data_IF_526853521410
#
_entry.id   IF_526853521410
#
_cell.length_a   1.000
_cell.length_b   1.000
_cell.length_c   1.000
_cell.angle_alpha   90.00
_cell.angle_beta   90.00
_cell.angle_gamma   90.00
#
_symmetry.space_group_name_H-M   'P 1'
#
loop_
_entity.id
_entity.type
_entity.pdbx_description
1 polymer ?
#
# COMPACT_ATOMS: atom_id res chain seq x y z
N UNK A 1 -17.93 -29.75 26.82
CA UNK A 1 -18.48 -29.66 25.33
C UNK A 1 -17.77 -30.56 24.40
N UNK A 2 -18.27 -31.99 24.49
CA UNK A 2 -17.28 -33.70 23.86
C UNK A 2 -18.67 -33.74 23.61
N UNK A 3 -19.25 -33.52 22.38
CA UNK A 3 -20.07 -34.85 21.35
C UNK A 3 -20.09 -33.88 20.01
N UNK A 4 -19.57 -34.80 19.02
CA UNK A 4 -19.95 -34.48 17.89
C UNK A 4 -18.94 -35.01 16.88
N UNK A 5 -18.43 -36.18 16.97
CA UNK A 5 -17.85 -37.13 16.30
C UNK A 5 -17.66 -38.22 16.25
N UNK A 6 -19.25 -38.46 14.99
CA UNK A 6 -18.91 -40.29 15.12
C UNK A 6 -19.80 -40.42 13.84
N UNK A 7 -18.67 -41.22 12.97
CA UNK A 7 -19.25 -42.41 12.08
C UNK A 7 -19.34 -41.05 10.34
N UNK A 8 -18.67 -41.99 9.91
CA UNK A 8 -18.86 -42.45 8.74
C UNK A 8 -17.46 -43.25 8.14
N UNK A 9 -17.96 -44.61 8.30
CA UNK A 9 -17.11 -45.84 7.91
C UNK A 9 -17.91 -46.28 6.74
N UNK A 10 -16.41 -47.02 5.70
CA UNK A 10 -17.16 -48.38 4.60
C UNK A 10 -17.99 -47.90 3.77
N UNK A 11 -17.39 -47.66 2.56
CA UNK A 11 -17.78 -48.17 1.22
C UNK A 11 -17.01 -48.78 0.81
N UNK A 12 -16.27 -49.69 0.13
CA UNK A 12 -15.34 -50.38 -0.79
C UNK A 12 -15.79 -50.28 -1.84
N UNK A 13 -15.36 -49.66 -2.72
CA UNK A 13 -15.48 -50.76 -4.04
C UNK A 13 -14.16 -50.67 -5.22
N UNK A 14 -13.60 -52.34 -5.31
CA UNK A 14 -12.48 -52.77 -6.09
C UNK A 14 -13.24 -52.81 -7.62
N UNK A 15 -12.67 -51.99 -8.38
CA UNK A 15 -12.68 -51.99 -9.87
C UNK A 15 -11.13 -52.10 -10.72
N UNK A 16 -10.87 -53.30 -11.08
CA UNK A 16 -9.85 -53.73 -11.98
C UNK A 16 -10.10 -53.36 -13.17
N UNK A 17 -8.96 -52.40 -13.79
CA UNK A 17 -8.80 -52.28 -15.08
C UNK A 17 -7.65 -52.52 -15.89
N UNK A 18 -8.16 -53.33 -17.02
CA UNK A 18 -6.45 -53.89 -17.42
C UNK A 18 -6.18 -53.19 -18.39
N UNK A 19 -4.45 -53.42 -18.01
CA UNK A 19 -3.83 -52.37 -18.77
C UNK A 19 -3.68 -52.65 -20.31
N UNK A 20 -4.02 -51.93 -21.29
CA UNK A 20 -3.72 -52.29 -22.66
C UNK A 20 -1.99 -51.90 -22.97
N UNK A 21 -1.43 -53.01 -23.98
CA UNK A 21 -0.54 -52.41 -24.27
C UNK A 21 -0.56 -51.06 -25.56
N UNK A 22 0.65 -50.22 -25.77
CA UNK A 22 0.86 -49.05 -26.45
C UNK A 22 0.79 -49.58 -28.09
N UNK A 23 0.29 -48.77 -29.06
CA UNK A 23 0.14 -49.31 -30.67
C UNK A 23 1.73 -48.91 -30.65
N UNK A 24 2.19 -49.34 -31.93
CA UNK A 24 3.30 -49.52 -32.91
C UNK A 24 3.20 -48.15 -33.79
N UNK A 25 4.53 -47.20 -33.56
CA UNK A 25 5.38 -46.82 -34.86
C UNK A 25 4.41 -45.81 -35.80
N UNK A 26 3.59 -44.49 -35.63
CA UNK A 26 3.31 -43.50 -36.68
C UNK A 26 4.70 -43.33 -37.12
N UNK A 27 4.35 -43.40 -38.67
CA UNK A 27 5.35 -42.37 -39.57
C UNK A 27 5.15 -41.20 -39.53
N UNK A 28 6.10 -40.37 -39.66
CA UNK A 28 6.46 -39.28 -39.62
C UNK A 28 6.00 -38.54 -41.32
N UNK A 29 5.10 -38.11 -41.77
CA UNK A 29 4.08 -37.48 -42.89
C UNK A 29 5.15 -36.34 -42.36
N UNK A 30 6.15 -35.24 -43.29
CA UNK A 30 6.12 -34.06 -42.97
C UNK A 30 5.57 -33.22 -44.15
N UNK A 31 3.95 -33.25 -43.58
CA UNK A 31 3.08 -32.09 -43.84
C UNK A 31 3.21 -30.47 -43.53
N UNK A 32 3.44 -29.90 -44.89
CA UNK A 32 3.56 -28.21 -44.15
C UNK A 32 2.54 -27.85 -43.81
N UNK A 33 2.44 -27.45 -42.55
CA UNK A 33 1.20 -26.85 -42.18
C UNK A 33 1.19 -25.42 -42.74
N UNK A 34 0.81 -24.72 -43.40
CA UNK A 34 0.15 -23.83 -43.60
C UNK A 34 -0.97 -22.88 -43.04
N UNK A 35 0.12 -22.28 -41.90
CA UNK A 35 -0.68 -21.31 -40.92
C UNK A 35 -2.09 -20.68 -41.18
N UNK A 36 -3.31 -20.77 -41.03
CA UNK A 36 -4.02 -20.37 -41.77
C UNK A 36 -3.93 -18.52 -41.15
N UNK A 37 -4.39 -17.78 -41.93
CA UNK A 37 -4.73 -16.20 -42.75
C UNK A 37 -4.86 -15.63 -41.21
N UNK A 38 -6.07 -15.93 -40.28
CA UNK A 38 -6.85 -15.73 -39.07
C UNK A 38 -5.81 -15.61 -37.71
N UNK A 39 -5.07 -16.94 -37.73
CA UNK A 39 -3.68 -17.01 -36.80
C UNK A 39 -2.88 -16.38 -37.41
N UNK A 40 -2.40 -16.33 -38.50
CA UNK A 40 -1.48 -15.17 -38.32
C UNK A 40 -1.75 -13.24 -38.27
N UNK A 41 -2.82 -12.99 -38.39
CA UNK A 41 -3.34 -12.10 -37.98
C UNK A 41 -3.72 -11.74 -36.71
N UNK A 42 -4.18 -12.73 -36.20
CA UNK A 42 -4.17 -12.62 -33.92
C UNK A 42 -2.62 -12.66 -33.85
N UNK A 43 -1.45 -13.67 -34.39
CA UNK A 43 -0.19 -13.47 -34.03
C UNK A 43 0.49 -12.18 -34.33
N UNK A 44 0.22 -11.76 -35.35
CA UNK A 44 0.58 -9.74 -35.49
C UNK A 44 0.20 -8.78 -35.09
N UNK A 45 -1.10 -8.99 -34.34
CA UNK A 45 -1.73 -7.95 -33.63
C UNK A 45 -0.88 -8.52 -32.05
N UNK A 46 -1.15 -9.68 -31.62
CA UNK A 46 -0.20 -10.03 -30.18
C UNK A 46 1.39 -9.71 -30.58
N UNK A 47 2.31 -9.82 -31.33
CA UNK A 47 3.71 -9.20 -31.32
C UNK A 47 3.48 -7.92 -31.68
N UNK A 48 2.69 -7.30 -32.44
CA UNK A 48 2.55 -5.46 -32.18
C UNK A 48 2.78 -4.55 -30.81
N UNK A 49 1.63 -5.52 -29.94
CA UNK A 49 1.02 -5.17 -28.51
C UNK A 49 2.55 -5.65 -27.78
N UNK A 50 3.18 -6.62 -28.23
CA UNK A 50 4.36 -6.87 -27.23
C UNK A 50 5.72 -6.11 -28.11
N UNK A 51 5.85 -5.83 -28.88
CA UNK A 51 7.37 -4.67 -29.52
C UNK A 51 6.08 -3.19 -28.87
N UNK A 52 5.16 -2.77 -29.01
CA UNK A 52 4.45 -1.96 -28.37
C UNK A 52 5.01 -1.54 -26.87
N UNK A 53 5.10 -2.66 -25.96
CA UNK A 53 5.49 -2.82 -24.85
C UNK A 53 6.40 -3.09 -24.37
N UNK A 54 7.82 -3.31 -25.21
CA UNK A 54 9.22 -3.34 -25.55
C UNK A 54 9.75 -1.97 -25.80
N UNK A 55 9.50 -1.43 -26.75
CA UNK A 55 9.66 -0.29 -27.38
C UNK A 55 10.19 0.59 -26.14
N UNK A 56 11.62 1.76 -25.72
CA UNK A 56 11.66 2.57 -25.11
C UNK A 56 10.46 3.38 -24.94
N UNK A 57 10.03 3.60 -24.27
CA UNK A 57 8.62 4.89 -23.93
C UNK A 57 9.16 6.29 -24.15
N UNK A 58 9.32 6.76 -25.32
CA UNK A 58 9.67 7.99 -25.57
C UNK A 58 8.99 9.37 -25.14
N UNK A 59 9.42 9.56 -23.40
CA UNK A 59 8.31 10.70 -23.62
C UNK A 59 9.03 12.30 -23.82
N UNK A 60 7.92 13.35 -23.85
CA UNK A 60 8.40 14.83 -24.26
C UNK A 60 9.22 15.26 -23.61
N UNK A 61 10.75 15.77 -24.27
CA UNK A 61 11.81 16.61 -23.75
C UNK A 61 11.64 17.86 -23.69
N UNK A 62 10.82 18.51 -24.44
CA UNK A 62 10.12 20.06 -24.45
C UNK A 62 9.09 20.58 -23.99
N UNK A 63 8.90 21.71 -23.10
CA UNK A 63 8.16 21.65 -22.37
C UNK A 63 6.32 22.30 -23.41
N UNK A 64 6.46 22.49 -24.63
CA UNK A 64 6.15 22.87 -25.54
C UNK A 64 5.22 21.42 -26.23
N UNK A 65 6.27 20.13 -26.18
CA UNK A 65 5.88 19.05 -27.20
C UNK A 65 4.89 18.44 -25.83
N UNK A 66 5.57 18.67 -24.19
CA UNK A 66 4.52 17.68 -23.28
C UNK A 66 3.07 18.64 -23.10
N UNK A 67 3.12 19.74 -22.58
CA UNK A 67 1.73 20.28 -22.83
C UNK A 67 0.64 20.03 -23.81
N UNK A 68 1.31 19.22 -25.31
CA UNK A 68 0.41 18.92 -26.18
C UNK A 68 0.28 17.13 -26.55
N UNK A 69 1.04 16.64 -25.26
CA UNK A 69 0.93 15.08 -25.35
C UNK A 69 -0.47 14.65 -24.42
N UNK A 70 -1.07 13.41 -24.85
CA UNK A 70 -2.06 13.54 -24.39
C UNK A 70 -1.64 12.54 -22.60
N UNK A 71 -0.45 12.55 -22.48
CA UNK A 71 0.07 12.19 -20.82
C UNK A 71 -0.43 13.42 -20.00
N UNK A 72 0.23 14.85 -20.70
CA UNK A 72 -0.23 15.93 -19.89
C UNK A 72 -1.53 16.24 -20.08
N UNK A 73 -2.06 16.03 -20.98
CA UNK A 73 -3.43 16.31 -21.08
C UNK A 73 -4.65 15.78 -20.00
N UNK A 74 -4.31 14.48 -20.06
CA UNK A 74 -5.12 13.41 -19.53
C UNK A 74 -5.03 13.05 -18.41
N UNK A 75 -6.05 12.42 -17.51
CA UNK A 75 -6.55 12.59 -15.91
C UNK A 75 -5.38 12.09 -15.58
N UNK A 76 -5.34 12.50 -14.21
CA UNK A 76 -4.36 12.33 -13.32
C UNK A 76 -5.29 12.16 -11.73
N UNK A 77 -4.63 11.69 -10.90
CA UNK A 77 -4.81 11.65 -9.37
C UNK A 77 -4.15 12.85 -8.71
N UNK A 78 -3.21 13.01 -9.40
CA UNK A 78 -2.34 13.98 -8.65
C UNK A 78 -1.71 15.19 -8.83
N UNK A 79 -1.56 16.35 -8.17
CA UNK A 79 -0.70 17.48 -9.38
C UNK A 79 0.53 17.07 -8.94
N UNK A 80 0.93 16.94 -10.46
CA UNK A 80 2.72 16.76 -10.16
C UNK A 80 3.38 17.78 -11.62
N UNK A 81 4.53 17.93 -11.08
CA UNK A 81 5.45 18.73 -11.84
C UNK A 81 5.90 18.28 -12.69
N UNK A 82 5.86 17.60 -13.99
CA UNK A 82 6.76 16.71 -15.12
C UNK A 82 7.76 17.79 -15.47
N UNK A 83 7.34 18.69 -16.13
CA UNK A 83 8.37 19.99 -16.59
C UNK A 83 8.66 21.39 -15.63
N UNK A 84 9.43 22.15 -15.66
CA UNK A 84 9.40 23.20 -15.17
C UNK A 84 8.35 23.93 -15.26
N UNK A 85 7.55 24.44 -14.45
CA UNK A 85 5.86 25.10 -15.13
C UNK A 85 5.10 24.31 -15.66
N UNK A 86 5.03 22.94 -15.79
CA UNK A 86 3.88 22.39 -16.43
C UNK A 86 3.31 21.12 -15.43
N UNK A 87 2.85 21.54 -14.26
CA UNK A 87 2.27 20.89 -13.30
C UNK A 87 1.06 20.32 -13.88
N UNK A 88 0.48 18.64 -13.83
CA UNK A 88 -0.98 18.02 -14.10
C UNK A 88 -1.86 19.02 -12.81
N UNK A 89 -2.83 18.37 -13.65
CA UNK A 89 -4.36 19.06 -12.79
C UNK A 89 -5.13 17.63 -12.14
N UNK A 90 -4.17 17.55 -10.98
CA UNK A 90 -5.19 16.32 -9.80
C UNK A 90 -5.96 17.01 -9.79
N UNK A 91 -7.01 15.34 -9.42
CA UNK A 91 -8.54 15.38 -9.56
C UNK A 91 -8.56 15.13 -7.82
N UNK A 92 -7.38 14.34 -7.22
CA UNK A 92 -8.29 14.37 -6.02
C UNK A 92 -7.48 14.73 -4.64
N UNK A 93 -8.18 15.39 -3.80
CA UNK A 93 -7.09 15.99 -2.59
C UNK A 93 -5.75 15.50 -2.47
N UNK A 94 -4.97 16.99 -2.23
CA UNK A 94 -3.45 17.21 -2.47
C UNK A 94 -2.91 16.21 -1.10
N UNK A 95 -3.96 16.90 0.60
CA UNK A 95 -3.72 16.20 1.51
C UNK A 95 -3.39 14.78 1.51
N UNK A 96 -3.93 14.34 0.78
CA UNK A 96 -3.52 12.35 0.50
C UNK A 96 -2.28 12.04 0.53
N UNK A 97 -1.51 12.14 -0.74
CA UNK A 97 0.18 12.80 -0.35
C UNK A 97 0.62 13.22 -0.19
N UNK A 98 0.24 14.31 0.45
CA UNK A 98 1.11 15.44 1.36
C UNK A 98 1.00 15.12 2.87
N UNK A 99 0.58 14.15 3.62
CA UNK A 99 0.71 13.95 4.73
C UNK A 99 1.97 12.42 4.96
N UNK A 100 1.83 11.74 4.17
CA UNK A 100 2.56 10.32 3.92
C UNK A 100 3.93 11.44 3.66
N UNK A 101 3.99 12.33 2.67
CA UNK A 101 5.01 12.85 2.47
C UNK A 101 5.68 13.63 2.96
N UNK A 102 4.88 14.37 4.18
CA UNK A 102 5.80 15.61 5.15
C UNK A 102 6.48 13.98 6.34
N UNK A 103 5.52 13.41 6.32
CA UNK A 103 6.54 12.02 7.53
C UNK A 103 7.55 11.16 7.03
N UNK A 104 7.54 10.98 5.45
CA UNK A 104 8.61 10.46 4.84
C UNK A 104 9.60 10.97 5.06
N UNK A 105 9.89 12.41 4.97
CA UNK A 105 11.06 13.57 4.88
C UNK A 105 11.70 13.32 6.62
N UNK A 106 10.95 13.25 7.65
CA UNK A 106 11.53 12.96 8.42
C UNK A 106 12.27 11.45 8.55
N UNK A 107 12.54 10.84 7.90
CA UNK A 107 13.08 9.63 7.65
C UNK A 107 14.27 9.79 6.76
N UNK A 108 15.17 9.04 7.55
CA UNK A 108 16.60 8.90 6.71
C UNK A 108 16.40 7.82 6.06
N UNK A 109 16.43 8.05 4.91
CA UNK A 109 15.72 6.79 3.32
C UNK A 109 17.34 6.27 2.89
N UNK A 110 18.69 6.92 3.12
CA UNK A 110 19.97 6.58 2.34
C UNK A 110 20.05 5.20 3.08
N UNK A 111 20.41 4.08 1.67
CA UNK A 111 20.56 2.79 1.93
C UNK A 111 19.51 2.13 1.97
N UNK A 112 18.17 2.13 2.64
CA UNK A 112 16.95 1.35 2.55
C UNK A 112 16.18 1.07 1.62
N UNK A 113 15.51 -0.23 2.31
CA UNK A 113 14.51 -1.25 1.05
C UNK A 113 13.40 -0.34 1.49
N UNK A 114 12.52 0.20 0.06
CA UNK A 114 11.51 0.52 0.71
C UNK A 114 10.36 -0.71 -0.01
N UNK A 115 8.98 -0.63 0.76
CA UNK A 115 7.92 -0.76 -0.18
C UNK A 115 6.74 0.37 -0.04
N UNK A 116 6.21 0.88 -1.47
CA UNK A 116 4.64 0.90 -1.50
C UNK A 116 3.95 0.77 -1.93
N UNK A 117 2.83 0.84 -1.37
CA UNK A 117 1.36 -0.32 -1.49
C UNK A 117 0.38 0.56 -1.78
N UNK A 118 -0.45 0.28 -3.05
CA UNK A 118 -1.03 1.12 -3.78
C UNK A 118 -0.66 2.61 -4.06
N UNK A 119 0.40 2.26 -4.91
CA UNK A 119 1.09 3.26 -5.80
C UNK A 119 0.72 4.29 -6.86
N UNK A 120 -0.43 3.92 -7.43
CA UNK A 120 -1.20 5.00 -8.46
C UNK A 120 -0.14 4.97 -9.28
N UNK A 121 -0.02 6.50 -9.30
CA UNK A 121 0.87 6.89 -10.34
C UNK A 121 2.12 7.36 -10.05
N UNK A 122 2.80 6.48 -8.58
CA UNK A 122 4.47 6.23 -8.42
C UNK A 122 4.74 7.90 -8.07
N UNK A 123 4.02 8.62 -7.22
CA UNK A 123 4.35 9.56 -6.42
C UNK A 123 5.35 9.09 -5.02
N UNK A 124 4.65 8.59 -4.10
CA UNK A 124 5.45 7.94 -2.93
C UNK A 124 7.08 7.36 -3.14
N UNK A 125 6.93 6.04 -4.30
CA UNK A 125 8.26 5.67 -5.02
C UNK A 125 9.24 6.99 -5.52
N UNK A 126 8.99 8.01 -5.86
CA UNK A 126 9.41 8.89 -6.73
C UNK A 126 10.48 9.52 -5.30
N UNK A 127 9.33 10.18 -4.42
CA UNK A 127 10.14 10.90 -3.34
C UNK A 127 11.41 9.97 -2.11
N UNK A 128 10.64 8.63 -2.42
CA UNK A 128 11.58 7.65 -1.61
C UNK A 128 12.72 7.28 -2.52
N UNK A 129 12.68 7.67 -3.84
CA UNK A 129 14.23 6.65 -4.53
C UNK A 129 15.36 8.56 -4.48
N UNK A 130 14.32 9.52 -4.54
CA UNK A 130 15.29 11.09 -4.25
C UNK A 130 15.40 11.25 -2.75
N UNK A 131 14.99 10.63 -1.89
CA UNK A 131 15.68 10.56 -0.69
C UNK A 131 16.49 9.88 -0.67
N UNK A 132 16.92 8.92 -1.40
CA UNK A 132 18.38 8.14 -1.42
C UNK A 132 17.89 7.10 -0.50
N UNK A 133 16.74 6.26 -1.24
CA UNK A 133 16.85 4.85 -0.69
C UNK A 133 17.51 3.72 -1.68
N UNK A 134 18.45 2.98 -1.50
CA UNK A 134 18.33 2.21 -2.07
C UNK A 134 17.96 1.38 -2.83
N UNK A 135 16.79 0.51 -2.82
CA UNK A 135 15.46 0.15 -3.67
C UNK A 135 14.12 0.70 -3.36
N UNK A 136 13.31 0.65 -3.99
CA UNK A 136 12.22 1.02 -4.28
C UNK A 136 11.21 -0.09 -4.81
N UNK A 137 10.18 -0.97 -3.96
CA UNK A 137 9.26 -1.73 -4.85
C UNK A 137 7.66 -1.27 -5.15
N UNK A 138 7.83 -0.64 -6.03
CA UNK A 138 5.77 -0.07 -6.44
C UNK A 138 4.89 -1.19 -6.48
N UNK A 139 3.77 -1.12 -5.69
CA UNK A 139 2.80 -2.03 -6.14
C UNK A 139 1.25 -1.59 -6.11
N UNK A 140 0.71 -2.28 -6.76
CA UNK A 140 -0.77 -1.80 -7.10
C UNK A 140 -1.51 -3.02 -7.49
N UNK A 141 -2.58 -3.16 -6.95
CA UNK A 141 -3.61 -4.16 -7.87
C UNK A 141 -3.99 -4.01 -9.36
N UNK A 142 -3.79 -2.85 -9.72
CA UNK A 142 -3.92 -3.16 -11.73
C UNK A 142 -2.40 -2.28 -12.05
N UNK A 143 -2.94 -2.01 -12.85
CA UNK A 143 -1.61 -1.72 -14.31
C UNK A 143 -1.81 -0.35 -14.98
N UNK A 144 -3.54 0.21 -14.27
CA UNK A 144 -3.70 1.18 -15.07
C UNK A 144 -2.88 2.87 -14.63
N UNK A 145 -2.31 2.82 -14.35
CA UNK A 145 -1.19 3.78 -13.96
C UNK A 145 0.12 3.50 -14.43
N UNK A 146 0.69 2.47 -14.95
CA UNK A 146 1.87 2.39 -15.40
C UNK A 146 2.54 3.70 -16.63
N UNK A 147 1.78 3.74 -17.12
CA UNK A 147 2.35 4.70 -18.28
C UNK A 147 2.80 5.71 -17.34
N UNK A 148 2.06 6.57 -16.59
CA UNK A 148 2.15 7.42 -15.26
C UNK A 148 3.61 7.46 -14.66
N UNK A 149 3.74 6.18 -14.32
CA UNK A 149 4.61 5.55 -13.36
C UNK A 149 5.80 5.66 -13.85
N UNK A 150 6.39 5.17 -15.16
CA UNK A 150 7.38 5.60 -16.21
C UNK A 150 7.53 6.82 -16.56
N UNK A 151 6.22 8.17 -16.81
CA UNK A 151 6.54 9.06 -16.54
C UNK A 151 7.38 10.23 -15.86
N UNK A 152 6.97 9.98 -14.64
CA UNK A 152 7.40 9.68 -13.72
C UNK A 152 8.81 9.36 -13.11
N UNK A 153 9.25 7.98 -13.61
CA UNK A 153 10.31 7.52 -13.55
C UNK A 153 11.76 8.46 -14.42
N UNK A 154 10.94 8.78 -15.40
CA UNK A 154 11.62 9.49 -16.43
C UNK A 154 11.95 10.78 -16.15
N UNK A 155 11.25 11.20 -15.88
CA UNK A 155 11.15 13.28 -15.63
C UNK A 155 11.74 13.08 -14.07
N UNK A 156 11.73 12.78 -13.25
CA UNK A 156 12.29 12.53 -11.77
C UNK A 156 13.67 11.78 -12.27
N UNK A 157 14.13 10.89 -12.97
CA UNK A 157 15.38 10.24 -13.07
C UNK A 157 15.19 8.92 -11.46
N UNK A 158 13.84 8.73 -11.32
CA UNK A 158 13.78 7.69 -10.26
C UNK A 158 13.74 6.31 -10.52
N UNK A 159 14.52 5.79 -10.03
CA UNK A 159 14.84 4.07 -10.38
C UNK A 159 14.09 3.24 -8.98
N UNK A 160 12.65 2.61 -9.63
CA UNK A 160 12.01 1.84 -8.73
C UNK A 160 11.14 0.79 -9.81
N UNK A 161 11.13 -0.07 -9.18
CA UNK A 161 10.85 -1.17 -9.53
C UNK A 161 8.98 -1.23 -9.28
N UNK A 162 8.22 -1.82 -10.25
CA UNK A 162 6.33 -1.84 -10.50
C UNK A 162 6.27 -3.25 -10.31
N UNK A 163 5.08 -3.70 -9.15
CA UNK A 163 4.79 -5.49 -9.89
C UNK A 163 3.71 -4.68 -9.02
N UNK A 164 2.73 -5.49 -10.50
CA UNK A 164 0.97 -5.69 -9.77
C UNK A 164 0.73 -7.03 -9.15
N UNK A 165 -0.03 -6.50 -7.70
CA UNK A 165 -0.17 -7.88 -7.21
C UNK A 165 -1.77 -8.04 -7.26
N UNK A 166 -2.81 -7.65 -7.41
CA UNK A 166 -3.60 -7.87 -7.83
C UNK A 166 -4.56 -7.64 -6.39
N UNK A 167 -5.46 -8.53 -5.87
CA UNK A 167 -5.89 -8.21 -4.52
C UNK A 167 -4.56 -8.28 -3.59
N UNK A 168 -4.58 -7.02 -2.58
CA UNK A 168 -3.56 -6.76 -1.51
C UNK A 168 -3.77 -7.70 -0.23
N UNK A 169 -4.22 -8.81 -0.51
CA UNK A 169 -4.30 -9.87 0.80
C UNK A 169 -2.78 -10.83 0.42
N UNK A 170 -2.14 -11.18 1.75
CA UNK A 170 -0.85 -12.53 0.85
C UNK A 170 -0.14 -12.29 0.56
N UNK A 171 0.63 -10.59 0.64
CA UNK A 171 1.62 -9.71 -0.34
C UNK A 171 2.92 -10.87 -0.07
N UNK A 172 2.92 -11.47 0.80
CA UNK A 172 4.69 -12.51 1.39
C UNK A 172 4.21 -13.50 0.36
N UNK A 173 3.53 -14.05 -0.04
CA UNK A 173 3.83 -15.01 -1.14
C UNK A 173 3.25 -14.54 -2.80
N UNK A 174 2.90 -13.10 -2.84
CA UNK A 174 2.67 -12.87 -3.53
C UNK A 174 4.25 -11.64 -4.32
N UNK A 175 4.92 -11.22 -3.71
CA UNK A 175 5.81 -10.51 -3.83
C UNK A 175 7.01 -11.63 -4.19
N UNK A 176 7.71 -11.00 -5.72
CA UNK A 176 8.80 -12.06 -5.82
C UNK A 176 10.27 -11.86 -5.42
N UNK A 177 10.76 -10.57 -5.01
CA UNK A 177 11.47 -10.18 -4.78
C UNK A 177 11.69 -9.10 -3.96
N UNK A 178 12.52 -8.27 -3.06
CA UNK A 178 12.39 -9.23 -1.70
C UNK A 178 11.33 -9.72 -1.15
N UNK A 179 11.61 -10.95 -0.51
CA UNK A 179 10.20 -11.56 0.33
C UNK A 179 10.66 -11.20 2.13
N UNK A 180 9.99 -12.01 2.83
CA UNK A 180 9.44 -11.62 4.08
C UNK A 180 10.73 -10.78 4.78
N UNK A 181 10.47 -10.15 5.46
CA UNK A 181 11.86 -8.92 6.30
C UNK A 181 12.65 -8.63 5.63
N UNK A 182 11.79 -7.90 4.50
CA UNK A 182 12.72 -6.95 3.38
C UNK A 182 13.44 -6.13 3.13
N UNK A 183 11.98 -5.18 3.89
CA UNK A 183 11.83 -3.59 3.93
C UNK A 183 12.54 -2.98 5.28
N UNK A 184 13.07 -2.41 5.18
CA UNK A 184 13.34 -1.22 5.86
C UNK A 184 11.95 0.46 6.64
N UNK A 185 11.12 0.19 5.25
CA UNK A 185 10.18 1.42 5.60
C UNK A 185 9.48 0.52 4.54
N UNK A 186 7.94 0.58 5.04
CA UNK A 186 6.53 0.27 3.96
C UNK A 186 5.88 1.46 4.80
N UNK A 187 5.13 1.75 2.87
CA UNK A 187 4.29 3.15 3.40
C UNK A 187 3.17 2.54 2.52
N UNK A 188 1.74 2.39 2.95
CA UNK A 188 0.21 2.02 3.13
C UNK A 188 -0.53 3.49 3.30
N UNK A 189 -0.53 4.25 2.08
CA UNK A 189 -0.90 5.39 1.85
C UNK A 189 -2.66 5.38 1.21
N UNK A 190 -3.40 6.11 2.05
CA UNK A 190 -4.52 5.84 0.93
C UNK A 190 -5.26 4.17 0.13
N UNK A 191 -4.94 3.54 0.79
CA UNK A 191 -5.57 2.16 0.67
C UNK A 191 -6.29 1.74 1.32
N UNK A 192 -6.24 1.65 2.73
CA UNK A 192 -7.30 0.62 3.62
C UNK A 192 -8.47 0.78 3.65
N UNK A 193 -8.59 2.11 3.53
CA UNK A 193 -10.48 2.02 2.97
C UNK A 193 -10.67 1.83 1.46
N UNK A 194 -10.01 1.30 0.85
CA UNK A 194 -10.49 0.99 -0.40
C UNK A 194 -10.42 -0.71 -0.40
N UNK A 195 -10.00 -1.01 0.51
CA UNK A 195 -9.80 -2.85 0.43
C UNK A 195 -11.05 -3.32 1.16
N UNK A 196 -11.99 -4.43 0.98
CA UNK A 196 -13.11 -5.18 1.91
C UNK A 196 -12.25 -5.56 3.55
N UNK A 197 -10.97 -5.52 3.37
CA UNK A 197 -10.35 -6.37 5.21
C UNK A 197 -9.01 -5.32 5.34
N UNK A 198 -9.00 -4.49 5.38
CA UNK A 198 -8.22 -3.51 6.29
C UNK A 198 -7.51 -4.23 7.30
N UNK A 199 -7.68 -4.87 7.98
CA UNK A 199 -6.81 -5.73 8.89
C UNK A 199 -5.81 -7.07 8.23
N UNK A 200 -6.49 -7.57 7.34
CA UNK A 200 -5.84 -8.34 6.39
C UNK A 200 -4.58 -7.84 5.72
N UNK A 201 -4.78 -6.80 5.35
CA UNK A 201 -4.23 -6.15 4.48
C UNK A 201 -2.75 -5.56 5.59
N UNK A 202 -3.29 -5.09 6.69
CA UNK A 202 -2.16 -4.67 7.12
C UNK A 202 -1.40 -5.78 8.03
N UNK A 203 -2.38 -6.87 8.86
CA UNK A 203 -1.48 -8.23 9.39
C UNK A 203 -0.27 -8.80 7.96
N UNK A 204 -0.96 -8.99 6.83
CA UNK A 204 -0.09 -9.21 5.45
C UNK A 204 0.97 -8.51 5.29
N UNK A 205 1.10 -7.32 5.53
CA UNK A 205 2.10 -6.53 5.41
C UNK A 205 3.75 -6.26 6.95
N UNK A 206 3.14 -6.88 7.82
CA UNK A 206 4.01 -6.98 9.15
C UNK A 206 5.03 -8.07 8.91
N UNK A 207 4.81 -9.13 8.56
CA UNK A 207 6.01 -9.89 8.11
C UNK A 207 6.79 -9.69 6.71
N UNK A 208 6.57 -8.77 6.08
CA UNK A 208 7.46 -8.13 5.22
C UNK A 208 8.47 -7.21 5.54
N UNK A 209 8.12 -6.61 6.80
CA UNK A 209 8.56 -5.16 7.07
C UNK A 209 9.77 -5.54 8.50
N UNK A 210 11.30 -5.56 8.56
CA UNK A 210 12.08 -5.87 9.26
C UNK A 210 11.97 -5.26 10.62
N UNK A 211 12.12 -6.39 11.44
CA UNK A 211 12.53 -5.76 13.15
C UNK A 211 13.07 -4.03 12.91
N UNK A 212 12.48 -3.07 14.01
CA UNK A 212 13.00 -1.99 14.22
C UNK A 212 12.63 -1.24 12.71
N UNK A 213 12.29 -1.65 11.70
CA UNK A 213 12.03 -1.25 10.71
C UNK A 213 10.78 0.05 10.82
N UNK A 214 10.14 0.83 9.50
CA UNK A 214 9.13 1.76 10.12
C UNK A 214 7.46 1.66 8.98
N UNK A 215 6.77 1.29 9.41
CA UNK A 215 5.34 1.71 8.68
C UNK A 215 4.89 2.77 8.90
N UNK A 216 4.66 3.28 7.67
CA UNK A 216 4.19 4.61 7.16
C UNK A 216 2.21 4.02 7.06
N UNK A 217 1.30 4.81 7.79
CA UNK A 217 0.09 3.90 7.41
C UNK A 217 -0.89 5.42 7.03
N UNK A 218 -1.57 5.91 6.14
CA UNK A 218 -2.33 6.88 6.16
C UNK A 218 -3.73 6.43 5.76
N UNK A 219 -5.04 6.39 5.76
CA UNK A 219 -6.39 6.25 5.84
C UNK A 219 -7.37 7.24 6.60
N UNK A 220 -8.49 6.93 5.94
CA UNK A 220 -9.50 7.74 6.77
C UNK A 220 -10.08 7.25 8.06
N UNK A 221 -10.26 7.44 8.85
CA UNK A 221 -10.79 7.22 9.66
C UNK A 221 -11.88 8.71 10.68
N UNK A 222 -12.51 7.70 11.18
CA UNK A 222 -13.65 8.40 12.55
C UNK A 222 -12.89 8.70 13.77
N UNK A 223 -12.76 10.03 14.07
CA UNK A 223 -12.31 10.73 15.19
C UNK A 223 -13.07 10.34 16.44
N UNK A 224 -13.06 8.94 17.02
CA UNK A 224 -13.57 8.66 17.99
C UNK A 224 -12.61 7.26 19.41
N UNK A 225 -12.97 7.72 19.97
CA UNK A 225 -12.86 6.56 21.31
C UNK A 225 -13.33 5.29 21.72
N UNK A 226 -14.19 5.00 21.01
CA UNK A 226 -14.63 3.60 20.83
C UNK A 226 -13.97 2.76 19.69
N UNK A 227 -13.99 1.18 20.09
CA UNK A 227 -12.91 0.51 18.90
C UNK A 227 -14.18 -0.14 18.12
N UNK A 228 -14.38 0.58 16.94
CA UNK A 228 -15.41 0.60 15.70
C UNK A 228 -14.86 0.64 14.18
N UNK A 229 -15.29 -0.06 13.63
CA UNK A 229 -15.20 0.09 12.18
C UNK A 229 -16.26 0.62 11.42
N UNK A 230 -16.64 1.12 10.71
CA UNK A 230 -17.78 2.15 10.03
C UNK A 230 -18.08 1.85 8.63
N UNK A 231 -19.31 0.91 7.98
CA UNK A 231 -19.30 0.63 6.83
C UNK A 231 -19.76 1.75 6.26
N UNK A 232 -19.59 2.24 4.81
CA UNK A 232 -19.32 3.66 3.91
C UNK A 232 -20.68 2.77 3.23
N UNK A 233 -22.25 2.33 3.89
CA UNK A 233 -23.12 2.17 3.02
C UNK A 233 -23.51 3.14 2.54
N UNK A 234 -23.77 2.95 0.75
CA UNK A 234 -24.59 3.94 0.20
C UNK A 234 -23.88 5.37 -0.06
N UNK A 235 -22.47 5.40 0.73
CA UNK A 235 -21.69 6.87 0.53
C UNK A 235 -22.09 7.46 2.15
N UNK A 236 -22.35 6.99 3.29
CA UNK A 236 -22.91 6.86 4.27
C UNK A 236 -21.97 8.17 4.88
N UNK A 237 -20.43 7.80 4.52
CA UNK A 237 -18.92 8.40 5.10
C UNK A 237 -18.37 9.35 4.12
N UNK A 238 -18.70 8.67 2.75
CA UNK A 238 -18.15 9.42 1.74
C UNK A 238 -18.61 9.10 0.65
N UNK A 239 -18.92 9.56 -0.17
CA UNK A 239 -20.08 9.38 -1.67
C UNK A 239 -18.59 9.21 -2.42
N UNK A 240 -18.12 7.99 -2.63
CA UNK A 240 -17.11 6.97 -2.95
C UNK A 240 -17.31 5.88 -3.42
N UNK A 241 -17.59 5.01 -4.74
CA UNK A 241 -17.86 3.59 -4.95
C UNK A 241 -16.92 2.48 -4.19
N UNK A 242 -16.12 2.93 -4.40
CA UNK A 242 -14.89 1.84 -3.93
C UNK A 242 -14.61 2.00 -2.33
N UNK A 243 -14.85 2.87 -2.01
CA UNK A 243 -14.54 3.05 -0.29
C UNK A 243 -15.66 2.69 0.64
N UNK A 244 -15.19 1.06 1.36
CA UNK A 244 -15.61 0.56 2.28
C UNK A 244 -15.42 0.80 3.58
N UNK A 245 -14.82 1.14 4.23
CA UNK A 245 -14.52 1.00 5.99
C UNK A 245 -13.94 2.41 6.27
N UNK A 246 -14.36 3.06 7.38
CA UNK A 246 -13.59 3.83 8.33
C UNK A 246 -13.26 2.96 9.80
N UNK A 247 -12.09 2.75 10.15
CA UNK A 247 -11.53 2.75 11.47
C UNK A 247 -12.04 4.09 12.09
N UNK A 248 -12.16 3.59 13.31
CA UNK A 248 -12.28 4.30 14.19
C UNK A 248 -10.67 4.66 14.55
N UNK A 249 -10.37 6.18 15.16
CA UNK A 249 -9.08 6.57 15.79
C UNK A 249 -8.42 5.21 17.19
N UNK A 250 -9.09 5.43 18.17
CA UNK A 250 -9.11 4.19 18.74
C UNK A 250 -8.65 2.72 18.30
N UNK A 251 -9.69 2.31 17.56
CA UNK A 251 -9.66 1.02 16.63
C UNK A 251 -8.27 1.16 15.49
N UNK A 252 -7.92 1.83 15.14
CA UNK A 252 -6.68 1.55 14.60
C UNK A 252 -5.56 1.67 14.99
N UNK A 253 -5.50 2.59 16.22
CA UNK A 253 -4.16 2.51 17.53
C UNK A 253 -4.04 1.31 17.72
N UNK A 254 -5.18 0.30 18.08
CA UNK A 254 -5.10 -1.12 18.59
C UNK A 254 -4.54 -2.01 17.64
N UNK A 255 -5.34 -1.73 16.44
CA UNK A 255 -4.76 -2.64 15.77
C UNK A 255 -3.27 -2.31 15.67
N UNK A 256 -2.62 -1.52 15.72
CA UNK A 256 -1.57 -0.88 15.00
C UNK A 256 -0.67 -1.88 16.37
N UNK A 257 -0.82 -2.09 17.40
CA UNK A 257 -0.32 -1.91 18.38
C UNK A 257 -0.44 -3.71 18.73
N UNK A 258 -1.22 -4.20 18.32
CA UNK A 258 -1.59 -5.57 17.31
C UNK A 258 -0.58 -6.32 17.41
N UNK A 259 -0.10 -5.55 16.01
CA UNK A 259 0.92 -5.97 14.82
C UNK A 259 2.05 -5.26 15.40
N UNK A 260 2.62 -5.16 16.70
CA UNK A 260 3.46 -4.91 17.55
C UNK A 260 4.49 -3.74 16.56
N UNK A 261 3.22 -2.75 16.06
CA UNK A 261 3.75 -1.55 15.57
C UNK A 261 3.24 -0.35 16.54
N UNK A 262 4.52 0.26 16.82
CA UNK A 262 4.49 1.41 17.79
C UNK A 262 4.72 2.77 17.26
N UNK A 263 3.51 3.20 17.25
CA UNK A 263 3.25 4.58 16.97
C UNK A 263 3.93 5.87 17.17
N UNK A 264 4.95 6.65 16.48
CA UNK A 264 6.13 7.04 16.98
C UNK A 264 5.79 8.79 16.64
N UNK A 265 4.81 9.14 15.84
CA UNK A 265 4.72 10.25 14.99
C UNK A 265 3.05 10.15 14.15
N UNK A 266 2.63 11.16 14.07
CA UNK A 266 1.52 11.50 13.54
C UNK A 266 0.87 12.69 12.46
N UNK A 267 0.44 12.69 11.53
CA UNK A 267 -0.27 13.95 11.50
C UNK A 267 -2.06 13.70 10.99
N UNK A 268 -2.55 14.83 10.95
CA UNK A 268 -3.78 14.58 10.30
C UNK A 268 -4.64 15.98 9.88
N UNK A 269 -5.62 15.53 8.93
CA UNK A 269 -6.72 16.55 8.45
C UNK A 269 -7.66 16.44 8.47
N UNK A 270 -8.52 17.13 8.97
CA UNK A 270 -10.29 17.18 9.39
C UNK A 270 -10.37 16.88 7.84
N UNK A 271 -11.83 16.10 7.19
CA UNK A 271 -12.48 16.06 6.33
C UNK A 271 -13.06 17.41 5.59
N UNK A 272 -13.76 18.18 7.01
CA UNK A 272 -14.04 19.40 6.88
C UNK A 272 -13.47 20.53 6.20
N UNK A 273 -11.81 20.24 6.56
CA UNK A 273 -11.19 21.28 5.73
C UNK A 273 -10.16 20.63 4.79
N UNK A 274 -10.54 19.80 4.03
CA UNK A 274 -10.28 18.94 2.46
C UNK A 274 -11.20 19.91 1.53
N UNK A 275 -10.62 20.51 0.43
CA UNK A 275 -11.21 20.72 -0.58
C UNK A 275 -11.02 19.42 -2.02
N UNK A 276 -11.91 18.99 -2.23
CA UNK A 276 -11.94 17.71 -2.99
C UNK A 276 -13.23 17.47 -3.57
N UNK A 277 -13.67 17.17 -4.81
CA UNK A 277 -14.86 16.51 -5.90
C UNK A 277 -15.59 15.53 -4.92
N UNK A 278 -14.93 14.94 -3.99
CA UNK A 278 -15.76 13.81 -3.32
C UNK A 278 -15.92 14.49 -2.01
N UNK A 279 -17.65 14.11 -2.03
CA UNK A 279 -18.54 15.13 -1.03
C UNK A 279 -18.17 13.73 0.41
N UNK A 280 -17.51 14.64 1.87
CA UNK A 280 -17.65 13.75 3.25
C UNK A 280 -18.57 14.26 3.55
N UNK A 281 -19.16 13.38 4.83
CA UNK A 281 -20.26 13.22 5.35
C UNK A 281 -19.86 13.80 6.67
N UNK A 282 -19.99 15.38 7.50
CA UNK A 282 -19.54 15.33 8.29
C UNK A 282 -20.13 15.56 9.63
N UNK A 283 -21.62 14.67 9.49
CA UNK A 283 -21.55 14.65 10.85
C UNK A 283 -21.63 14.16 11.79
N UNK A 284 -20.20 13.20 11.88
CA UNK A 284 -19.25 12.59 12.45
C UNK A 284 -17.72 13.26 12.04
N UNK A 285 -17.20 13.38 13.32
CA UNK A 285 -16.05 13.84 13.15
C UNK A 285 -14.86 13.14 12.21
N UNK A 286 -14.59 13.24 11.50
CA UNK A 286 -13.59 12.31 10.82
C UNK A 286 -12.32 12.89 9.48
N UNK A 287 -11.68 12.61 9.28
CA UNK A 287 -10.39 13.04 9.01
C UNK A 287 -9.77 12.43 7.93
N UNK A 288 -8.27 12.57 7.10
CA UNK A 288 -7.40 11.75 7.37
C UNK A 288 -6.23 11.86 7.79
N UNK A 289 -5.95 10.73 8.31
CA UNK A 289 -4.94 10.43 9.64
C UNK A 289 -3.67 9.66 9.09
N UNK A 290 -2.61 10.15 8.64
CA UNK A 290 -1.38 9.72 8.86
C UNK A 290 -0.23 9.36 10.32
N UNK A 291 0.08 8.10 10.08
CA UNK A 291 0.87 7.57 11.23
C UNK A 291 2.29 6.97 10.82
N UNK A 292 3.58 7.20 11.58
CA UNK A 292 4.43 6.49 11.33
C UNK A 292 4.80 5.51 12.68
N UNK A 293 4.66 4.42 12.47
CA UNK A 293 4.36 3.30 13.36
C UNK A 293 5.91 2.62 13.36
N UNK A 294 6.97 2.56 14.27
CA UNK A 294 8.06 1.06 14.29
C UNK A 294 7.65 0.06 15.11
N UNK A 295 8.81 -0.68 14.16
CA UNK A 295 7.85 -2.36 13.98
C UNK A 295 9.09 -2.87 15.49
N UNK A 296 8.24 -3.49 16.44
CA UNK A 296 8.71 -4.23 17.59
C UNK A 296 8.94 -5.26 17.83
N UNK A 297 9.72 -6.30 18.84
CA UNK A 297 9.65 -7.30 18.99
C UNK A 297 8.56 -7.71 20.12
N UNK A 298 8.30 -7.12 20.84
CA UNK A 298 7.21 -7.29 22.19
C UNK A 298 5.83 -6.90 21.95
N UNK A 299 4.51 -7.31 22.09
CA UNK A 299 3.35 -6.08 22.46
C UNK A 299 3.42 -5.03 22.79
N UNK A 300 2.63 -4.21 22.10
CA UNK A 300 3.05 -2.57 22.89
C UNK A 300 1.34 -2.51 23.35
N UNK A 301 1.10 -3.09 24.90
CA UNK A 301 -0.22 -2.39 25.39
C UNK A 301 0.77 -2.17 27.08
N UNK A 302 -0.98 -0.98 27.38
CA UNK A 302 -0.84 -1.08 28.82
C UNK A 302 -0.66 -2.02 29.59
N UNK A 303 -0.30 -1.92 30.82
CA UNK A 303 -0.30 -3.21 31.97
C UNK A 303 -1.84 -3.93 32.08
N UNK A 304 -2.38 -3.59 31.68
CA UNK A 304 -4.05 -3.95 32.27
C UNK A 304 -4.31 -4.95 30.99
N UNK A 305 -4.05 -4.55 29.66
CA UNK A 305 -4.09 -5.35 28.47
C UNK A 305 -3.45 -6.20 28.01
N UNK A 306 -2.55 -6.40 28.33
CA UNK A 306 -0.87 -7.48 28.26
C UNK A 306 -1.62 -8.68 28.22
N UNK A 307 -2.23 -9.34 28.65
CA UNK A 307 -2.87 -10.40 28.53
C UNK A 307 -3.65 -10.64 27.47
N UNK A 308 -4.41 -9.80 27.51
CA UNK A 308 -5.92 -9.78 25.85
C UNK A 308 -4.78 -9.49 24.62
N UNK A 309 -3.77 -8.69 24.68
CA UNK A 309 -3.20 -8.60 23.58
C UNK A 309 -2.04 -9.86 23.04
N UNK A 310 -1.62 -10.11 24.15
CA UNK A 310 -0.98 -11.67 24.13
C UNK A 310 -2.02 -12.77 23.48
N UNK A 311 -2.95 -12.95 24.01
CA UNK A 311 -4.19 -13.85 23.91
C UNK A 311 -4.32 -13.48 22.19
N UNK A 312 -4.65 -12.06 21.65
CA UNK A 312 -5.27 -12.18 20.50
C UNK A 312 -4.07 -12.05 19.51
N UNK A 313 -2.86 -11.74 19.57
CA UNK A 313 -1.76 -11.99 19.44
C UNK A 313 -1.76 -13.35 18.86
N UNK A 314 -1.84 -14.07 19.93
CA UNK A 314 -1.95 -15.61 19.87
C UNK A 314 -3.23 -16.28 18.48
N UNK A 315 -4.37 -15.88 18.63
CA UNK A 315 -5.22 -15.99 18.16
C UNK A 315 -5.31 -15.33 16.28
N UNK A 316 -4.41 -14.34 16.22
CA UNK A 316 -4.49 -13.97 14.70
C UNK A 316 -2.74 -15.03 13.89
N UNK A 317 -2.15 -15.79 14.93
CA UNK A 317 -1.04 -16.14 14.65
C UNK A 317 -1.87 -17.80 14.09
N UNK A 318 -2.48 -18.65 14.90
CA UNK A 318 -3.56 -19.57 14.53
C UNK A 318 -4.13 -19.53 13.61
N UNK A 319 -5.06 -18.43 13.71
CA UNK A 319 -5.42 -17.66 11.80
C UNK A 319 -5.05 -17.76 10.56
N UNK A 320 -3.62 -18.02 11.27
CA UNK A 320 -2.39 -17.77 9.89
C UNK A 320 -2.41 -16.12 8.86
N UNK A 321 -2.66 -15.07 9.77
CA UNK A 321 -2.69 -13.50 9.33
C UNK A 321 -1.64 -13.07 9.68
N UNK A 322 -0.74 -13.84 10.97
CA UNK A 322 0.66 -13.50 11.08
C UNK A 322 1.80 -14.60 11.57
N UNK A 323 2.66 -14.48 11.09
CA UNK A 323 3.77 -15.65 11.55
C UNK A 323 4.66 -14.45 12.16
N UNK A 324 4.82 -14.64 13.92
CA UNK A 324 5.51 -13.75 14.74
C UNK A 324 6.65 -14.90 15.13
N UNK A 325 6.65 -16.12 14.35
CA UNK A 325 8.33 -16.73 14.59
C UNK A 325 9.13 -16.29 13.51
N UNK A 326 8.63 -15.86 12.19
CA UNK A 326 9.36 -15.36 11.27
C UNK A 326 9.54 -14.32 11.28
N UNK A 327 8.45 -13.10 11.94
CA UNK A 327 8.87 -12.05 12.33
C UNK A 327 9.73 -12.00 13.20
N UNK A 328 10.01 -12.75 14.23
CA UNK A 328 11.16 -12.67 15.42
C UNK A 328 12.63 -13.00 14.66
N UNK A 329 12.75 -13.80 13.21
CA UNK A 329 13.92 -14.25 13.17
C UNK A 329 13.99 -13.13 11.96
N UNK A 330 13.59 -12.00 11.71
CA UNK A 330 14.06 -11.13 10.59
C UNK A 330 14.68 -9.98 11.36
N UNK A 331 15.68 -10.08 9.94
CA UNK A 331 16.84 -8.81 9.80
C UNK A 331 16.48 -7.64 10.64
N UNK A 332 17.37 -7.21 11.95
CA UNK A 332 16.99 -5.83 12.73
C UNK A 332 17.79 -4.55 11.44
N UNK A 333 16.94 -3.80 11.60
CA UNK A 333 17.25 -2.32 10.93
C UNK A 333 17.09 -1.10 12.00
N UNK A 334 17.42 -0.47 11.31
CA UNK A 334 17.56 1.34 12.36
C UNK A 334 17.03 2.03 11.28
N UNK A 335 16.39 2.83 10.94
CA UNK A 335 15.60 3.82 10.20
C UNK A 335 15.78 4.77 11.16
N UNK A 336 17.45 5.80 11.26
CA UNK A 336 16.60 7.38 11.62
C UNK A 336 15.29 8.25 11.58
N UNK A 337 14.17 8.72 12.56
CA UNK A 337 13.70 9.29 12.84
C UNK A 337 13.40 10.49 12.98
N UNK A 338 13.45 11.91 12.96
CA UNK A 338 13.42 12.66 13.45
C UNK A 338 11.59 12.95 13.77
N UNK A 339 11.14 12.73 15.03
CA UNK A 339 10.05 12.77 15.20
C UNK A 339 9.46 14.56 15.18
N UNK A 340 8.59 15.12 14.66
CA UNK A 340 8.01 16.56 15.02
C UNK A 340 6.70 16.35 16.15
N UNK A 341 6.49 15.54 16.99
CA UNK A 341 6.05 15.86 18.11
C UNK A 341 6.88 16.15 19.09
N UNK A 342 6.72 17.01 19.83
CA UNK A 342 7.33 16.92 21.27
C UNK A 342 7.37 15.99 21.89
N UNK A 343 8.15 15.30 22.42
CA UNK A 343 8.95 13.78 23.54
C UNK A 343 7.83 13.75 24.15
N UNK A 344 7.23 14.51 25.18
CA UNK A 344 6.83 13.93 26.96
C UNK A 344 5.15 14.31 26.52
N UNK A 345 4.30 15.28 26.00
CA UNK A 345 2.95 15.66 26.31
C UNK A 345 2.00 14.61 25.42
N UNK A 346 2.07 13.97 24.47
CA UNK A 346 1.25 13.10 23.73
C UNK A 346 1.95 11.88 23.66
N UNK A 347 2.53 11.10 24.97
CA UNK A 347 3.30 9.92 25.00
C UNK A 347 2.45 8.77 26.14
N UNK A 348 1.71 7.73 25.65
CA UNK A 348 1.47 6.88 27.18
C UNK A 348 2.10 6.61 27.74
N UNK A 349 2.02 5.49 28.90
CA UNK A 349 2.84 4.54 29.52
C UNK A 349 3.87 3.83 29.11
N UNK A 350 3.24 3.60 27.91
CA UNK A 350 3.96 2.83 26.86
C UNK A 350 5.47 3.23 26.20
N UNK A 351 5.27 4.72 26.27
CA UNK A 351 6.40 5.60 25.56
C UNK A 351 5.74 5.72 23.84
N UNK A 352 5.16 5.10 23.23
CA UNK A 352 4.05 5.60 22.00
C UNK A 352 3.40 6.28 22.36
N UNK A 353 3.10 7.14 20.79
CA UNK A 353 1.89 8.39 20.55
C UNK A 353 0.54 7.53 21.27
N UNK A 354 0.18 8.53 22.08
CA UNK A 354 -1.63 8.07 21.97
C UNK A 354 -1.94 8.97 20.90
N UNK A 355 -2.61 7.96 19.84
CA UNK A 355 -3.21 8.83 18.71
C UNK A 355 -4.41 9.66 18.91
N UNK A 356 -5.55 9.22 19.82
CA UNK A 356 -6.57 10.23 19.53
C UNK A 356 -6.46 11.60 20.89
N UNK A 357 -5.47 11.80 21.42
CA UNK A 357 -4.70 12.61 22.25
C UNK A 357 -3.76 13.69 21.58
N UNK A 358 -3.13 12.90 20.50
CA UNK A 358 -2.30 13.54 19.68
C UNK A 358 -2.99 14.33 18.41
N UNK A 359 -4.05 14.04 18.15
CA UNK A 359 -5.06 14.32 16.93
C UNK A 359 -5.84 15.84 17.45
N UNK A 360 -6.19 15.76 18.68
CA UNK A 360 -6.38 16.70 19.18
C UNK A 360 -5.89 18.51 18.93
N UNK A 361 -4.51 17.81 19.11
CA UNK A 361 -3.11 19.02 19.07
C UNK A 361 -2.59 19.15 17.88
N UNK A 362 -2.68 18.42 16.92
CA UNK A 362 -2.00 18.19 15.50
C UNK A 362 -2.85 17.71 14.67
N UNK A 363 -4.01 18.71 14.78
CA UNK A 363 -4.61 18.62 13.06
C UNK A 363 -4.15 20.03 12.31
N UNK A 364 -3.57 19.57 11.37
CA UNK A 364 -3.19 20.68 9.92
C UNK A 364 -4.54 21.16 9.45
N UNK A 365 -4.24 22.70 9.62
CA UNK A 365 -5.27 23.20 8.87
C UNK A 365 -4.54 24.07 7.99
N UNK A 366 -5.82 24.33 6.84
CA UNK A 366 -5.91 25.04 5.42
C UNK A 366 -4.79 26.25 5.53
N UNK A 367 -4.36 26.95 6.91
CA UNK A 367 -3.04 28.12 6.80
C UNK A 367 -1.71 27.63 6.98
N UNK A 368 -1.52 26.52 7.34
CA UNK A 368 -0.36 25.65 7.45
C UNK A 368 -0.32 24.99 5.74
N UNK A 369 -1.10 24.56 5.37
CA UNK A 369 -0.66 24.44 3.91
C UNK A 369 -0.37 26.15 3.53
N UNK A 370 1.07 25.59 2.53
CA UNK A 370 1.71 26.63 1.86
C UNK A 370 1.12 26.38 0.44
N UNK A 371 0.43 27.23 -0.36
CA UNK A 371 -0.12 26.66 -1.41
C UNK A 371 1.08 25.92 -2.52
N UNK A 372 2.17 25.78 -2.24
CA UNK A 372 3.17 24.84 -2.81
C UNK A 372 3.67 23.59 -1.89
N UNK A 373 2.82 23.38 -0.99
CA UNK A 373 2.99 21.98 -0.04
C UNK A 373 1.88 20.56 -1.49
N UNK A 374 1.30 21.33 -1.76
CA UNK A 374 0.41 20.01 -2.44
C UNK A 374 0.98 19.69 -3.45
N UNK A 375 1.98 20.23 -4.51
CA UNK A 375 2.75 20.24 -6.41
C UNK A 375 3.66 19.16 -5.44
N UNK A 376 3.75 18.07 -6.07
CA UNK A 376 5.26 17.37 -6.00
C UNK A 376 5.70 18.45 -6.82
N UNK A 377 6.62 18.89 -6.86
CA UNK A 377 7.79 19.72 -7.55
C UNK A 377 9.47 19.10 -7.85
N UNK A 378 9.93 19.79 -8.81
CA UNK A 378 11.34 18.97 -9.41
C UNK A 378 11.97 19.64 -7.94
N UNK A 379 12.29 20.94 -7.88
CA UNK A 379 12.58 21.63 -6.91
C UNK A 379 12.75 21.38 -5.27
N UNK A 380 11.25 20.45 -4.92
CA UNK A 380 11.33 19.77 -3.56
C UNK A 380 11.92 18.52 -3.74
N UNK A 381 12.66 18.08 -4.34
CA UNK A 381 12.90 16.56 -4.31
C UNK A 381 14.94 16.67 -4.85
N UNK A 382 15.08 17.97 -4.65
CA UNK A 382 16.90 18.41 -5.06
C UNK A 382 17.58 18.16 -3.67
#
# INVERSE_FOLDING_TARGET
MKRLLGECRDRGLCGGGKVSRPPSRLKTDHGAYSVSLPFQRAMNIILKRIRQRLSPQSFPDTAEELAKSDLFAGWWYYSVELLPGLITKGQYPDSFPMLPRILLRNCDLRGTTCLDLGSMEGLMPVVMCRQGAKAVLATDAIDHCRQKMAALRYYYKASFEFQQVGLMYDLSNKLRNPGRGSFDIINVSGLLYHVFSPLMVLAGLRPLLKRNGLMIVSTNVVVDDSFTMQFNNAGSLQEEVNTFWYLSVRALDYVLRYLKLAPIDCLYISHRDIKSSVRYVTDVESGYLSVVCRAKDDPIASREDTWMLKSAQHSWEYAGLVDWDSCNQQAVTHVPYSATIEKNLLRDDTGTVDLLRALSRRTIHQAERSSDAHVLRLADIS
#
